data_IF_084181854482
#
_entry.id   IF_084181854482
#
_cell.length_a   1.000
_cell.length_b   1.000
_cell.length_c   1.000
_cell.angle_alpha   90.00
_cell.angle_beta   90.00
_cell.angle_gamma   90.00
#
_symmetry.space_group_name_H-M   'P 1'
#
loop_
_entity.id
_entity.type
_entity.pdbx_description
1 polymer ?
#
# COMPACT_ATOMS: atom_id res chain seq x y z
N UNK A 1 11.91 -24.58 18.97
CA UNK A 1 11.45 -24.50 20.68
C UNK A 1 12.05 -22.77 21.36
N UNK A 2 10.98 -22.57 21.85
CA UNK A 2 11.27 -21.00 22.40
C UNK A 2 10.81 -19.93 21.33
N UNK A 3 10.04 -18.84 21.76
CA UNK A 3 9.17 -17.74 21.13
C UNK A 3 8.11 -17.54 20.98
N UNK A 4 7.42 -18.07 22.18
CA UNK A 4 5.79 -18.03 23.01
C UNK A 4 5.73 -17.56 24.23
N UNK A 5 5.04 -16.46 24.56
CA UNK A 5 5.24 -15.77 25.70
C UNK A 5 6.68 -14.94 26.42
N UNK A 6 6.09 -13.27 25.94
CA UNK A 6 7.01 -12.49 26.52
C UNK A 6 6.32 -11.59 27.80
N UNK A 7 4.87 -11.63 28.02
CA UNK A 7 4.59 -10.92 29.04
C UNK A 7 3.17 -12.18 30.58
N UNK A 8 4.09 -12.19 31.32
CA UNK A 8 3.17 -12.37 32.73
C UNK A 8 2.28 -11.30 32.91
N UNK A 9 0.79 -11.42 32.71
CA UNK A 9 0.30 -9.87 33.24
C UNK A 9 -0.08 -10.41 34.48
N UNK A 10 0.06 -9.21 35.18
CA UNK A 10 -0.11 -8.65 36.61
C UNK A 10 -1.62 -7.93 37.01
N UNK A 11 -2.36 -7.48 36.01
CA UNK A 11 -3.39 -7.19 36.95
C UNK A 11 -4.56 -6.46 35.68
N UNK A 12 -5.81 -6.78 35.24
CA UNK A 12 -6.60 -6.48 34.66
C UNK A 12 -6.79 -4.72 34.33
N UNK A 13 -6.77 -4.06 35.52
CA UNK A 13 -7.23 -2.35 35.68
C UNK A 13 -6.42 -1.76 35.13
N UNK A 14 -5.00 -2.05 35.00
CA UNK A 14 -3.82 -1.04 33.83
C UNK A 14 -3.67 -1.78 32.20
N UNK A 15 -4.71 -3.24 32.71
CA UNK A 15 -4.52 -3.44 30.44
C UNK A 15 -5.81 -2.37 30.25
N UNK A 16 -6.66 -2.23 31.05
CA UNK A 16 -8.04 -1.18 30.45
C UNK A 16 -7.92 0.10 30.27
N UNK A 17 -6.57 1.22 30.68
CA UNK A 17 -6.42 1.68 30.88
C UNK A 17 -4.84 2.06 29.94
N UNK A 18 -4.36 1.33 29.63
CA UNK A 18 -3.58 0.51 28.35
C UNK A 18 -4.03 0.55 27.21
N UNK A 19 -5.45 -0.23 27.30
CA UNK A 19 -6.28 -0.16 26.05
C UNK A 19 -7.01 1.16 25.85
N UNK A 20 -7.80 1.74 26.64
CA UNK A 20 -8.37 3.32 25.97
C UNK A 20 -7.22 4.17 25.61
N UNK A 21 -5.62 4.12 26.34
CA UNK A 21 -4.83 4.97 25.82
C UNK A 21 -4.49 4.64 24.06
N UNK A 22 -4.56 3.51 24.08
CA UNK A 22 -4.49 3.34 22.89
C UNK A 22 -5.00 3.64 21.48
N UNK A 23 -6.39 3.20 21.97
CA UNK A 23 -7.69 3.69 21.65
C UNK A 23 -8.31 5.03 21.55
N UNK A 24 -7.04 6.07 22.34
CA UNK A 24 -6.80 7.33 22.06
C UNK A 24 -6.27 7.67 21.06
N UNK A 25 -4.69 7.20 21.37
CA UNK A 25 -3.92 7.49 20.38
C UNK A 25 -3.95 7.12 18.91
N UNK A 26 -4.78 6.26 18.31
CA UNK A 26 -5.66 5.86 17.43
C UNK A 26 -6.59 7.06 16.62
N UNK A 27 -5.77 7.97 16.34
CA UNK A 27 -6.26 9.17 15.02
C UNK A 27 -7.42 8.19 14.78
N UNK A 28 -8.80 8.95 15.56
CA UNK A 28 -10.14 8.48 14.56
C UNK A 28 -10.03 8.87 13.21
N UNK A 29 -9.99 8.28 12.56
CA UNK A 29 -10.83 8.58 11.01
C UNK A 29 -10.53 9.61 10.73
N UNK A 30 -9.68 9.65 9.52
CA UNK A 30 -9.26 10.36 8.14
C UNK A 30 -10.84 9.90 7.54
N UNK A 31 -11.89 10.60 7.60
CA UNK A 31 -12.66 10.57 7.18
C UNK A 31 -12.90 9.95 5.85
N UNK A 32 -13.42 8.94 5.81
CA UNK A 32 -13.51 8.45 3.58
C UNK A 32 -13.68 9.87 2.98
N UNK A 33 -14.03 11.17 3.24
CA UNK A 33 -14.52 12.30 2.97
C UNK A 33 -12.85 13.47 3.05
N UNK A 34 -11.97 13.38 3.58
CA UNK A 34 -10.71 13.81 3.44
C UNK A 34 -9.26 13.39 2.52
N UNK A 35 -10.18 12.27 2.07
CA UNK A 35 -8.87 12.23 0.59
C UNK A 35 -10.07 13.05 -0.56
N UNK A 36 -8.53 13.47 -1.13
CA UNK A 36 -8.60 14.76 -1.93
C UNK A 36 -10.05 14.33 -3.31
N UNK A 37 -11.03 14.89 -3.20
CA UNK A 37 -12.76 14.68 -4.42
C UNK A 37 -11.93 15.02 -5.44
N UNK A 38 -10.63 15.06 -5.79
CA UNK A 38 -9.72 15.08 -7.19
C UNK A 38 -8.54 14.61 -6.98
N UNK A 39 -8.67 12.92 -7.70
CA UNK A 39 -7.79 12.40 -8.19
C UNK A 39 -7.68 12.93 -10.16
N UNK A 40 -6.24 12.58 -9.99
CA UNK A 40 -5.38 12.32 -11.27
C UNK A 40 -5.66 11.11 -12.02
N UNK A 41 -6.62 10.87 -13.68
CA UNK A 41 -6.51 10.51 -14.21
C UNK A 41 -5.21 9.72 -14.88
N UNK A 42 -4.77 8.20 -14.94
CA UNK A 42 -3.48 7.86 -14.95
C UNK A 42 -3.03 8.36 -16.16
N UNK A 43 -1.37 8.84 -16.20
CA UNK A 43 -1.24 9.86 -17.81
C UNK A 43 -1.14 8.45 -19.25
N UNK A 44 -0.97 7.62 -18.77
CA UNK A 44 -1.07 6.60 -19.82
C UNK A 44 -2.48 5.95 -19.74
N UNK A 45 -2.68 5.36 -20.88
CA UNK A 45 -3.79 4.69 -21.21
C UNK A 45 -4.33 3.43 -20.72
N UNK A 46 -5.58 2.77 -19.94
CA UNK A 46 -5.58 1.20 -19.84
C UNK A 46 -5.00 0.42 -20.67
N UNK A 47 -5.56 0.87 -22.02
CA UNK A 47 -6.26 0.25 -23.23
C UNK A 47 -4.66 -0.57 -23.67
N UNK A 48 -3.28 0.15 -23.57
CA UNK A 48 -2.41 -0.37 -23.51
C UNK A 48 -1.68 -1.19 -22.98
N UNK A 49 -2.09 -1.74 -21.77
CA UNK A 49 -1.41 -2.82 -20.55
C UNK A 49 -1.53 -3.97 -21.55
N UNK A 50 -2.82 -4.02 -22.89
CA UNK A 50 -2.84 -5.43 -24.10
C UNK A 50 -1.46 -5.46 -24.49
N UNK A 51 -1.12 -4.58 -25.02
CA UNK A 51 0.51 -4.23 -25.19
C UNK A 51 1.97 -4.38 -24.70
N UNK A 52 1.38 -4.15 -23.30
CA UNK A 52 2.51 -4.44 -22.48
C UNK A 52 2.86 -5.72 -22.27
N UNK A 53 1.91 -6.02 -21.49
CA UNK A 53 1.47 -7.77 -20.71
C UNK A 53 1.71 -8.59 -21.92
N UNK A 54 2.87 -9.53 -22.04
CA UNK A 54 2.92 -10.33 -23.05
C UNK A 54 2.01 -11.69 -22.76
N UNK A 55 1.38 -11.99 -23.99
CA UNK A 55 0.30 -13.27 -23.70
C UNK A 55 1.27 -14.50 -23.55
N UNK A 56 2.53 -14.45 -23.91
CA UNK A 56 3.81 -15.56 -23.22
C UNK A 56 4.08 -15.41 -22.31
N UNK A 57 3.98 -16.03 -21.47
CA UNK A 57 4.08 -15.67 -19.61
C UNK A 57 5.77 -15.58 -19.54
N UNK A 58 6.84 -16.07 -20.40
CA UNK A 58 7.86 -16.47 -20.08
C UNK A 58 8.43 -15.11 -20.66
N UNK A 59 8.24 -14.59 -21.46
CA UNK A 59 8.37 -12.96 -21.91
C UNK A 59 8.40 -12.30 -21.12
N UNK A 60 9.74 -11.61 -20.16
CA UNK A 60 10.00 -10.20 -19.28
C UNK A 60 8.87 -9.34 -20.17
N UNK A 61 9.03 -8.24 -19.41
CA UNK A 61 8.06 -6.98 -19.11
C UNK A 61 7.88 -6.27 -17.97
N UNK A 62 7.99 -5.01 -18.19
CA UNK A 62 8.42 -3.98 -17.17
C UNK A 62 6.76 -3.59 -16.22
N UNK A 63 6.52 -4.21 -15.39
CA UNK A 63 5.51 -4.20 -14.29
C UNK A 63 5.54 -2.65 -13.88
N UNK A 64 6.45 -1.65 -14.08
CA UNK A 64 6.32 -0.25 -13.78
C UNK A 64 5.51 0.71 -14.50
N UNK A 65 5.44 -0.19 -16.04
CA UNK A 65 4.12 0.49 -17.00
C UNK A 65 2.94 -0.25 -17.11
N UNK A 66 2.71 -1.56 -16.42
CA UNK A 66 1.54 -1.80 -15.45
C UNK A 66 0.96 -0.48 -14.54
N UNK A 67 2.00 -0.26 -13.59
CA UNK A 67 1.53 0.35 -12.76
C UNK A 67 0.94 1.91 -12.80
N UNK A 68 1.77 2.19 -13.69
CA UNK A 68 1.81 3.62 -14.34
C UNK A 68 0.83 4.12 -14.86
N UNK A 69 -0.28 2.88 -15.45
CA UNK A 69 -1.60 2.92 -16.23
C UNK A 69 -2.61 2.34 -14.68
N UNK A 70 -2.32 2.29 -13.54
CA UNK A 70 -3.34 2.04 -12.92
C UNK A 70 -3.39 3.10 -11.58
N UNK A 71 -2.50 3.82 -11.44
CA UNK A 71 -2.06 4.68 -10.22
C UNK A 71 -2.47 6.36 -10.89
N UNK A 72 -2.98 6.66 -9.26
CA UNK A 72 -3.25 8.36 -9.79
C UNK A 72 -2.54 8.71 -10.45
N UNK A 73 -2.70 10.23 -11.13
CA UNK A 73 -1.53 10.41 -12.08
C UNK A 73 -0.23 10.00 -12.57
N UNK A 74 0.12 8.52 -12.76
CA UNK A 74 0.73 7.19 -12.89
C UNK A 74 2.08 7.48 -11.75
N UNK A 75 1.79 8.25 -10.85
CA UNK A 75 3.04 8.66 -9.54
C UNK A 75 3.07 7.37 -8.75
N UNK A 76 4.01 6.91 -8.72
CA UNK A 76 4.57 5.55 -7.72
C UNK A 76 5.85 5.87 -6.99
N UNK A 77 6.11 5.37 -5.69
CA UNK A 77 7.04 5.56 -5.15
C UNK A 77 7.72 4.32 -4.65
N UNK A 78 8.26 3.75 -5.63
CA UNK A 78 9.17 2.57 -5.11
C UNK A 78 9.61 2.49 -3.93
N UNK A 79 9.82 1.34 -2.96
CA UNK A 79 10.11 1.03 -1.98
C UNK A 79 11.41 0.07 -2.00
N UNK A 80 12.98 0.23 -2.28
CA UNK A 80 13.96 -0.49 -2.11
C UNK A 80 14.13 -1.19 -4.07
N UNK A 81 13.90 -0.31 -4.58
CA UNK A 81 14.15 -0.57 -6.08
C UNK A 81 15.36 -1.50 -5.91
N UNK A 82 16.43 -1.42 -5.30
CA UNK A 82 17.83 -2.13 -5.80
C UNK A 82 17.61 -3.54 -4.98
N UNK A 83 16.22 -4.09 -4.23
CA UNK A 83 16.75 -5.52 -3.86
C UNK A 83 15.68 -6.15 -4.39
N UNK A 84 16.26 -6.72 -5.71
CA UNK A 84 15.87 -8.06 -6.67
C UNK A 84 15.57 -7.22 -7.90
N UNK A 85 16.07 -7.32 -9.11
CA UNK A 85 14.96 -7.06 -9.67
C UNK A 85 13.45 -7.77 -10.72
N UNK A 86 13.22 -8.74 -9.79
CA UNK A 86 11.96 -9.56 -9.81
C UNK A 86 10.59 -9.85 -9.47
N UNK A 87 11.07 -8.15 -8.45
CA UNK A 87 10.12 -7.80 -7.49
C UNK A 87 10.03 -5.84 -7.54
N UNK A 88 8.87 -5.83 -7.57
CA UNK A 88 8.33 -3.98 -7.50
C UNK A 88 7.58 -3.89 -6.68
N UNK A 89 7.94 -3.26 -5.55
CA UNK A 89 7.02 -2.72 -4.08
C UNK A 89 7.33 -0.86 -4.42
N UNK A 90 6.01 -0.67 -4.42
CA UNK A 90 5.51 1.14 -4.20
C UNK A 90 4.61 1.07 -3.85
N UNK A 91 4.71 2.41 -3.13
CA UNK A 91 3.72 3.44 -2.12
C UNK A 91 2.89 3.78 -3.62
N UNK A 92 1.58 3.86 -3.52
CA UNK A 92 0.63 5.08 -5.14
C UNK A 92 -0.32 5.43 -3.79
N UNK A 93 -1.22 6.25 -5.19
CA UNK A 93 -2.77 6.69 -4.61
C UNK A 93 -3.49 5.87 -5.90
N UNK A 94 -4.49 4.99 -5.63
CA UNK A 94 -6.04 5.04 -6.51
C UNK A 94 -7.18 5.74 -6.12
N UNK A 95 -7.75 6.89 -6.77
CA UNK A 95 -9.03 7.31 -6.83
C UNK A 95 -8.63 8.83 -5.07
N UNK A 96 -7.52 8.58 -4.94
CA UNK A 96 -6.96 9.56 -3.78
C UNK A 96 -7.20 8.71 -2.54
N UNK A 97 -7.19 7.39 -2.34
CA UNK A 97 -6.61 6.05 -2.01
C UNK A 97 -5.28 5.70 -1.69
N UNK A 98 -4.49 6.14 -0.28
CA UNK A 98 -3.03 5.72 -0.52
C UNK A 98 -3.40 3.91 -0.84
N UNK A 99 -1.95 3.47 -1.54
CA UNK A 99 -1.78 1.66 -1.45
C UNK A 99 -0.69 1.44 -1.13
N UNK A 100 -0.16 0.47 -1.08
CA UNK A 100 1.19 -0.05 -1.03
C UNK A 100 1.44 -1.49 -0.48
#
# INVERSE_FOLDING_TARGET
>A
SSGVADHFAENDEHAIEIARSIFRSMKNEASPSDHCQTYDEPLYSPDELTGIVPVDLRKPYDCREVIARLVDGSRFHEFKADYGNTLVTAFAEIHGHPIG
#
